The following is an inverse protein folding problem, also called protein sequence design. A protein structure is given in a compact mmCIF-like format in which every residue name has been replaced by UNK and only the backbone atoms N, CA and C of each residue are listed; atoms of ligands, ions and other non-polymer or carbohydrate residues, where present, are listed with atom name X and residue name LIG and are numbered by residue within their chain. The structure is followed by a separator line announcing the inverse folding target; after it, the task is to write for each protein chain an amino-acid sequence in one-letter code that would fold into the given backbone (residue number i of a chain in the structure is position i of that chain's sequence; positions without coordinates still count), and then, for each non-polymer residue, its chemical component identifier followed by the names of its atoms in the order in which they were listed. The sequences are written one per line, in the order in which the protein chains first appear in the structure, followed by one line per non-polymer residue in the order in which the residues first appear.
data_IF_904544505212
#
_entry.id   IF_904544505212
#
_cell.length_a   1.000
_cell.length_b   1.000
_cell.length_c   1.000
_cell.angle_alpha   90.00
_cell.angle_beta   90.00
_cell.angle_gamma   90.00
#
_symmetry.space_group_name_H-M   'P 1'
#
loop_
_entity.id
_entity.type
_entity.pdbx_description
1 polymer ?
#
# COMPACT_ATOMS: atom_id res chain seq x y z
N UNK A 1 -12.74 -2.41 -10.29
CA UNK A 1 -13.23 -2.00 -11.48
C UNK A 1 -15.09 -0.64 -10.84
N UNK A 2 -15.52 -0.42 -12.03
CA UNK A 2 -16.60 0.10 -11.60
C UNK A 2 -17.73 -0.49 -12.09
N UNK A 3 -19.04 -1.07 -11.44
CA UNK A 3 -20.18 -1.82 -12.22
C UNK A 3 -20.91 -0.46 -12.73
N UNK A 4 -21.96 -0.58 -13.33
CA UNK A 4 -23.14 0.20 -13.97
C UNK A 4 -23.91 1.30 -13.06
N UNK A 5 -23.78 1.87 -11.81
CA UNK A 5 -24.34 2.37 -10.74
C UNK A 5 -22.86 3.20 -10.10
N UNK A 6 -21.44 3.27 -10.72
CA UNK A 6 -20.38 3.54 -10.21
C UNK A 6 -19.97 2.57 -8.88
N UNK A 7 -20.60 1.95 -8.34
CA UNK A 7 -19.79 1.26 -7.35
C UNK A 7 -18.53 0.33 -7.47
N UNK A 8 -17.53 0.45 -6.44
CA UNK A 8 -16.40 -0.04 -6.78
C UNK A 8 -16.52 -1.76 -6.32
N UNK A 9 -15.97 -2.29 -7.36
CA UNK A 9 -15.62 -3.67 -7.27
C UNK A 9 -14.41 -3.99 -7.33
N UNK A 10 -14.19 -5.07 -6.16
CA UNK A 10 -12.43 -5.78 -6.39
C UNK A 10 -12.54 -6.60 -7.10
N UNK A 11 -12.17 -7.29 -7.96
CA UNK A 11 -11.97 -8.45 -9.17
C UNK A 11 -10.59 -9.28 -9.54
N UNK A 12 -10.65 -9.91 -9.96
CA UNK A 12 -9.14 -10.54 -10.30
C UNK A 12 -8.78 -11.22 -9.06
N UNK A 13 -8.86 -12.37 -8.48
CA UNK A 13 -8.28 -12.98 -7.94
C UNK A 13 -7.29 -14.13 -7.59
N UNK A 14 -6.65 -14.07 -9.09
CA UNK A 14 -5.89 -14.57 -9.14
C UNK A 14 -4.60 -15.01 -8.74
N UNK A 15 -4.25 -13.47 -8.22
CA UNK A 15 -3.16 -13.59 -7.19
C UNK A 15 -3.26 -13.40 -5.77
N UNK A 16 -4.65 -13.79 -5.16
CA UNK A 16 -5.06 -13.92 -3.66
C UNK A 16 -4.98 -15.15 -3.16
N UNK A 17 -4.83 -14.82 -1.99
CA UNK A 17 -4.08 -16.60 -0.97
C UNK A 17 -4.96 -16.03 0.14
N UNK A 18 -5.50 -17.21 0.50
CA UNK A 18 -6.21 -17.72 2.07
C UNK A 18 -5.50 -17.32 3.15
N UNK A 19 -5.12 -16.53 4.24
CA UNK A 19 -5.16 -17.02 5.65
C UNK A 19 -5.83 -16.83 6.47
N UNK A 20 -5.35 -17.23 8.05
CA UNK A 20 -5.95 -17.39 9.38
C UNK A 20 -5.25 -16.27 9.74
N UNK A 21 -5.87 -15.84 10.94
CA UNK A 21 -4.97 -14.37 12.04
C UNK A 21 -3.54 -14.95 12.34
N UNK A 22 -3.40 -16.42 12.73
CA UNK A 22 -1.90 -16.83 13.09
C UNK A 22 -1.13 -17.29 11.98
N UNK A 23 -1.21 -17.11 10.77
CA UNK A 23 -0.38 -17.31 9.75
C UNK A 23 -0.16 -16.05 9.03
N UNK A 24 1.27 -16.63 8.05
CA UNK A 24 1.85 -15.03 7.54
C UNK A 24 2.56 -16.26 6.55
N UNK A 25 2.29 -14.87 5.60
CA UNK A 25 2.38 -15.50 4.24
C UNK A 25 4.05 -15.43 3.33
N UNK A 26 4.24 -15.95 2.61
CA UNK A 26 5.89 -15.69 2.44
C UNK A 26 5.71 -15.52 0.49
N UNK A 27 4.33 -15.50 -0.31
CA UNK A 27 4.75 -15.55 -1.27
C UNK A 27 4.31 -14.02 -2.39
N UNK A 28 5.76 -14.05 -2.99
CA UNK A 28 5.62 -12.50 -3.80
C UNK A 28 4.76 -12.91 -4.46
N UNK A 29 3.82 -11.51 -5.32
CA UNK A 29 3.27 -11.67 -6.60
C UNK A 29 2.46 -10.24 -6.83
N UNK A 30 2.77 -10.23 -8.27
CA UNK A 30 2.38 -8.48 -8.85
C UNK A 30 3.43 -7.56 -9.13
N UNK A 31 2.74 -6.65 -9.55
CA UNK A 31 3.85 -5.40 -9.91
C UNK A 31 4.88 -4.49 -8.53
N UNK A 32 5.76 -5.05 -8.90
CA UNK A 32 7.02 -4.27 -7.58
C UNK A 32 6.46 -2.98 -7.18
N UNK A 33 6.17 -2.11 -8.02
CA UNK A 33 5.56 -0.82 -7.17
C UNK A 33 4.23 -0.44 -6.08
N UNK A 34 4.31 -1.95 -6.04
CA UNK A 34 2.88 -2.01 -4.98
C UNK A 34 3.26 -2.87 -3.96
N UNK A 35 3.92 -3.48 -4.07
CA UNK A 35 4.52 -4.55 -2.98
C UNK A 35 5.53 -3.92 -1.62
N UNK A 36 4.93 -4.33 -0.63
CA UNK A 36 5.19 -3.57 0.58
C UNK A 36 6.33 -4.09 1.04
N UNK A 37 7.47 -2.93 2.08
CA UNK A 37 8.68 -3.26 2.00
C UNK A 37 8.69 -4.90 2.79
N UNK A 38 8.38 -5.19 3.89
CA UNK A 38 8.27 -6.42 4.46
C UNK A 38 8.37 -7.90 2.98
N UNK A 39 7.44 -7.77 2.49
CA UNK A 39 7.40 -8.35 1.04
C UNK A 39 8.75 -8.68 -0.04
N UNK A 40 9.26 -7.49 -0.15
CA UNK A 40 10.64 -7.00 -0.99
C UNK A 40 11.48 -7.62 -0.02
N UNK A 41 11.48 -7.82 1.16
CA UNK A 41 12.67 -7.93 2.13
C UNK A 41 12.31 -9.43 2.22
N UNK A 42 11.45 -10.16 1.94
CA UNK A 42 11.54 -11.72 1.68
C UNK A 42 11.06 -12.57 3.20
N UNK A 43 10.08 -11.59 4.17
CA UNK A 43 10.41 -11.87 5.51
C UNK A 43 8.67 -12.46 5.96
N UNK A 44 8.42 -12.97 6.65
CA UNK A 44 6.58 -13.70 6.80
C UNK A 44 5.87 -11.91 6.79
N UNK A 45 5.01 -12.00 6.74
CA UNK A 45 3.99 -11.14 6.78
C UNK A 45 2.92 -10.83 6.91
N UNK A 46 1.92 -10.25 7.30
CA UNK A 46 0.21 -10.05 7.25
C UNK A 46 -0.14 -9.64 6.34
N UNK A 47 -1.35 -10.61 5.93
CA UNK A 47 -1.77 -10.07 4.60
C UNK A 47 -2.60 -9.13 4.76
N UNK A 48 -3.28 -8.25 5.88
CA UNK A 48 -3.47 -7.31 5.53
C UNK A 48 -3.08 -6.22 5.62
N UNK A 49 -1.68 -6.13 6.37
CA UNK A 49 -0.44 -5.02 6.34
C UNK A 49 -0.14 -4.96 4.90
N UNK A 50 0.19 -5.73 3.87
CA UNK A 50 0.77 -5.68 2.74
C UNK A 50 -0.48 -4.89 2.03
N UNK A 51 -1.96 -5.31 2.05
CA UNK A 51 -3.05 -5.13 1.31
C UNK A 51 -3.49 -3.44 1.58
N UNK A 52 -3.04 -3.25 2.88
CA UNK A 52 -2.99 -1.69 3.69
C UNK A 52 -1.86 -1.09 2.78
N UNK A 53 -0.78 -1.01 2.71
CA UNK A 53 0.45 -0.50 2.13
C UNK A 53 0.23 -0.61 0.61
N UNK A 54 -0.80 -1.51 0.29
CA UNK A 54 -0.82 -0.93 -1.52
C UNK A 54 -2.19 -0.23 -1.67
N UNK A 55 -2.88 -0.17 -0.99
CA UNK A 55 -4.35 0.44 -1.31
C UNK A 55 -3.47 2.12 -0.49
N UNK A 56 -2.64 2.43 0.02
CA UNK A 56 -1.51 3.65 0.26
C UNK A 56 -1.53 3.82 -1.23
N UNK A 57 -0.21 3.19 -1.66
CA UNK A 57 0.52 3.42 -3.25
C UNK A 57 -1.16 3.57 -3.68
N UNK A 58 -2.38 2.97 -3.75
CA UNK A 58 -3.26 3.38 -4.71
C UNK A 58 -3.85 4.63 -4.20
N UNK A 59 -4.10 4.98 -3.34
CA UNK A 59 -4.29 6.42 -2.65
C UNK A 59 -3.51 7.51 -3.28
N UNK A 60 -2.35 7.47 -3.11
CA UNK A 60 -1.34 8.25 -3.56
C UNK A 60 -1.60 8.84 -4.97
N UNK A 61 -0.97 7.43 -5.86
CA UNK A 61 -1.09 7.90 -7.16
C UNK A 61 -2.72 8.20 -7.69
N UNK A 62 -3.79 8.47 -7.06
CA UNK A 62 -4.84 9.01 -7.29
C UNK A 62 -5.09 10.69 -7.06
N UNK A 63 -4.59 10.84 -5.65
CA UNK A 63 -4.34 12.17 -5.77
C UNK A 63 -3.01 12.63 -6.37
N UNK A 64 -2.02 12.30 -6.71
CA UNK A 64 -1.28 12.57 -7.00
C UNK A 64 -1.03 12.66 -8.29
N UNK A 65 -1.15 11.91 -9.11
CA UNK A 65 -1.22 11.46 -10.70
C UNK A 65 0.24 10.59 -10.98
N UNK A 66 0.89 10.03 -9.65
CA UNK A 66 2.14 9.16 -10.26
C UNK A 66 2.60 8.40 -8.58
N UNK A 67 3.30 7.83 -9.03
CA UNK A 67 3.49 6.77 -8.03
C UNK A 67 4.51 7.44 -6.87
N UNK A 68 4.40 6.96 -5.61
CA UNK A 68 5.47 7.27 -4.65
C UNK A 68 6.70 7.05 -4.65
N UNK A 69 6.83 5.86 -5.58
CA UNK A 69 8.06 5.15 -5.66
C UNK A 69 7.96 4.35 -6.83
N UNK A 70 8.94 5.19 -7.84
CA UNK A 70 8.95 4.95 -9.16
C UNK A 70 10.68 4.70 -9.59
N UNK A 71 11.36 3.77 -10.27
CA UNK A 71 12.54 3.55 -10.97
C UNK A 71 12.97 2.32 -12.01
N UNK A 72 13.25 3.25 -12.90
CA UNK A 72 13.45 2.32 -14.47
C UNK A 72 14.07 0.97 -13.92
N UNK A 73 15.37 1.12 -12.78
CA UNK A 73 16.10 0.02 -12.54
C UNK A 73 15.14 -0.33 -11.29
N UNK A 74 14.90 -2.18 -11.05
CA UNK A 74 13.88 -2.77 -9.92
C UNK A 74 14.85 -2.93 -8.83
N UNK A 75 16.17 -2.75 -8.84
CA UNK A 75 17.06 -3.07 -7.91
C UNK A 75 16.99 -1.32 -7.03
N UNK A 76 17.17 -0.62 -8.00
CA UNK A 76 17.19 1.05 -7.29
C UNK A 76 15.46 0.80 -6.53
N UNK A 77 14.23 0.63 -7.19
CA UNK A 77 12.92 0.94 -6.90
C UNK A 77 13.01 -0.41 -5.55
N UNK A 78 13.27 -1.26 -5.54
CA UNK A 78 13.13 -1.76 -4.08
C UNK A 78 14.05 -1.31 -3.46
N UNK A 79 15.03 -0.70 -3.17
CA UNK A 79 15.83 0.05 -2.33
C UNK A 79 15.13 1.59 -1.93
N UNK A 80 14.37 2.29 -2.67
CA UNK A 80 13.48 3.13 -2.47
C UNK A 80 12.28 2.69 -1.58
N UNK A 81 11.67 1.60 -1.71
CA UNK A 81 10.36 1.24 -0.87
C UNK A 81 10.98 0.74 0.43
N UNK A 82 12.02 0.04 0.37
CA UNK A 82 13.11 -0.45 1.30
C UNK A 82 13.03 0.55 2.58
N UNK A 83 13.74 1.53 1.80
CA UNK A 83 13.75 3.19 2.77
C UNK A 83 12.74 3.78 3.52
N UNK A 84 11.25 3.54 2.59
CA UNK A 84 10.34 4.24 2.84
C UNK A 84 10.47 5.45 2.87
N UNK A 85 11.30 6.31 2.19
CA UNK A 85 11.69 7.81 2.04
C UNK A 85 10.71 8.08 0.15
N UNK A 86 9.77 8.90 0.37
CA UNK A 86 8.89 9.30 -0.90
C UNK A 86 8.80 10.93 -0.34
N UNK A 87 8.41 11.87 -1.33
CA UNK A 87 7.81 13.29 -1.13
C UNK A 87 6.38 13.42 -1.63
N UNK A 88 5.79 13.75 0.06
CA UNK A 88 4.27 14.61 -0.35
C UNK A 88 4.02 15.81 -0.72
N UNK A 89 3.33 15.77 -1.84
CA UNK A 89 3.16 17.30 -2.45
C UNK A 89 2.86 18.27 -1.65
N UNK A 90 3.13 19.54 -2.07
CA UNK A 90 2.12 20.17 -1.02
C UNK A 90 0.39 20.87 -1.43
N UNK A 91 0.51 20.34 -2.86
CA UNK A 91 -1.03 21.13 -3.26
C UNK A 91 -1.57 19.79 -2.24
N UNK A 92 -1.49 18.98 -1.72
CA UNK A 92 -2.11 18.21 -0.91
C UNK A 92 -3.10 18.65 0.01
N UNK A 93 -4.49 18.38 0.81
CA UNK A 93 -4.60 18.77 2.32
C UNK A 93 -4.16 18.33 3.13
N UNK A 94 -3.67 18.88 4.51
CA UNK A 94 -2.56 18.26 6.07
C UNK A 94 -3.54 17.06 5.86
N UNK A 95 -5.16 16.47 5.50
CA UNK A 95 -5.35 15.52 6.09
C UNK A 95 -5.35 14.51 5.56
N UNK A 96 -5.78 14.38 4.02
CA UNK A 96 -4.87 13.26 3.46
C UNK A 96 -3.15 12.89 2.83
N UNK A 97 -2.52 14.27 3.40
CA UNK A 97 -0.73 13.83 3.66
C UNK A 97 -0.61 13.17 4.88
N UNK A 98 -1.54 13.29 5.88
CA UNK A 98 -1.37 13.04 7.56
C UNK A 98 -1.79 11.24 7.21
N UNK A 99 -2.94 11.07 6.90
CA UNK A 99 -3.49 9.69 6.33
C UNK A 99 -2.28 8.91 5.56
N UNK A 100 -2.16 9.51 4.41
CA UNK A 100 -0.67 8.91 3.60
C UNK A 100 0.16 8.28 4.12
N UNK A 101 1.09 9.26 5.33
CA UNK A 101 2.28 9.18 6.01
C UNK A 101 2.43 8.27 7.05
N UNK A 102 0.58 8.07 7.71
CA UNK A 102 0.63 6.83 8.58
C UNK A 102 0.13 5.56 7.81
N UNK A 103 -0.17 5.37 6.07
CA UNK A 103 -0.49 4.08 5.69
C UNK A 103 0.92 3.37 5.00
N UNK A 104 1.77 4.47 4.22
CA UNK A 104 2.94 4.31 3.65
C UNK A 104 4.36 4.08 5.39
N UNK A 105 4.16 3.39 6.10
CA UNK A 105 4.91 3.04 7.30
C UNK A 105 5.50 2.06 6.20
N UNK A 106 7.20 1.81 6.89
CA UNK A 106 7.99 0.71 6.04
C UNK A 106 7.57 -0.51 7.25
N UNK A 107 7.84 -0.13 8.73
CA UNK A 107 7.34 -0.90 9.52
C UNK A 107 5.64 -1.22 9.77
N UNK A 108 5.47 -2.61 9.17
CA UNK A 108 4.29 -2.49 9.27
C UNK A 108 3.32 -3.02 10.47
N UNK A 109 4.20 -2.96 11.84
CA UNK A 109 3.53 -2.46 13.17
C UNK A 109 3.01 -1.14 13.60
N UNK A 110 3.38 -0.28 12.74
CA UNK A 110 3.60 1.48 13.19
C UNK A 110 2.01 1.23 12.23
N UNK A 111 2.27 0.74 10.59
CA UNK A 111 1.19 1.30 10.34
C UNK A 111 -0.09 0.86 10.23
N UNK A 112 -0.82 1.84 9.97
CA UNK A 112 -2.72 1.94 10.33
C UNK A 112 -3.24 0.81 9.84
N UNK A 113 -4.10 0.17 10.66
CA UNK A 113 -4.97 -0.90 10.51
C UNK A 113 -6.25 -0.36 9.86
N UNK A 114 -7.05 -1.09 8.49
CA UNK A 114 -8.17 -0.78 7.80
C UNK A 114 -9.10 -0.05 9.02
N UNK A 115 -9.46 -0.47 10.38
CA UNK A 115 -10.57 0.08 11.08
C UNK A 115 -9.75 0.95 11.93
N UNK A 116 -8.40 1.58 11.85
CA UNK A 116 -8.09 2.69 12.21
C UNK A 116 -8.35 4.35 11.12
N UNK A 117 -8.19 3.46 10.08
CA UNK A 117 -7.52 4.13 8.47
C UNK A 117 -9.56 4.83 8.48
N UNK A 118 -10.61 3.88 8.78
CA UNK A 118 -12.25 4.50 8.64
C UNK A 118 -12.10 5.54 9.57
N UNK A 119 -11.79 5.71 10.89
CA UNK A 119 -11.77 6.47 11.69
C UNK A 119 -10.94 7.88 11.81
N UNK A 120 -10.09 8.01 10.28
CA UNK A 120 -8.95 8.89 10.38
C UNK A 120 -10.21 10.12 9.63
N UNK A 121 -9.89 11.41 10.04
CA UNK A 121 -10.34 12.72 9.90
C UNK A 121 -10.59 12.96 8.26
N UNK A 122 -9.70 12.31 7.41
CA UNK A 122 -9.72 12.33 5.45
C UNK A 122 -10.83 11.38 5.37
N UNK A 123 -11.09 10.43 5.72
CA UNK A 123 -11.73 9.46 5.39
C UNK A 123 -13.63 9.51 5.95
#
# INVERSE_FOLDING_TARGET
MLDHDLNIKIVDFGLSNTFTDDETLKTACGSPCYAAPEMIAGKKYDGIQVDTWSCGIILYALVCGFLPFEDPDTTELYRKILKGKYSIPDFLSSEVRDLISQILVSDPKERLRPHQIRKHNWF
#
